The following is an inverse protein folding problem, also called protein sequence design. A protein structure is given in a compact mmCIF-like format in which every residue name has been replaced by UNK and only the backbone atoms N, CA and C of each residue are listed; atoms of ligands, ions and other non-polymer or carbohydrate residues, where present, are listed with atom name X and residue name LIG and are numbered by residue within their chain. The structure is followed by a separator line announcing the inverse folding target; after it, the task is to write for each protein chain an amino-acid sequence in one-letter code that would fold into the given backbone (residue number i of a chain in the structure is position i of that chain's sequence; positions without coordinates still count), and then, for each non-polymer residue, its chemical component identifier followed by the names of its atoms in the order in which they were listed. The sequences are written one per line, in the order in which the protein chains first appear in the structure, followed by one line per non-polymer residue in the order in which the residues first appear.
data_IF_993393514876
#
_entry.id   IF_993393514876
#
_cell.length_a   1.000
_cell.length_b   1.000
_cell.length_c   1.000
_cell.angle_alpha   90.00
_cell.angle_beta   90.00
_cell.angle_gamma   90.00
#
_symmetry.space_group_name_H-M   'P 1'
#
loop_
_entity.id
_entity.type
_entity.pdbx_description
1 polymer ?
#
# COMPACT_ATOMS: atom_id res chain seq x y z
N UNK A 1 7.46 -5.49 -3.24
CA UNK A 1 7.51 -4.51 -3.37
C UNK A 1 7.01 -3.47 -4.88
N UNK A 2 6.41 -2.25 -3.97
CA UNK A 2 5.94 -1.23 -5.23
C UNK A 2 4.46 -1.48 -5.48
N UNK A 3 3.87 -2.31 -4.92
CA UNK A 3 2.13 -3.04 -5.27
C UNK A 3 1.16 -2.21 -5.19
N UNK A 4 0.42 -1.91 -6.09
CA UNK A 4 -1.14 -1.44 -6.01
C UNK A 4 -1.99 -2.14 -5.65
N UNK A 5 -2.55 -2.82 -4.47
CA UNK A 5 -3.69 -3.64 -4.11
C UNK A 5 -5.16 -3.26 -4.00
N UNK A 6 -5.82 -2.99 -5.10
CA UNK A 6 -6.73 -2.33 -4.51
C UNK A 6 -8.14 -2.98 -5.42
N UNK A 7 -9.27 -3.16 -4.67
CA UNK A 7 -10.92 -3.68 -5.54
C UNK A 7 -10.96 -4.50 -5.93
N UNK A 8 -10.60 -5.86 -4.63
CA UNK A 8 -10.46 -6.90 -4.68
C UNK A 8 -11.31 -7.43 -3.78
N UNK A 9 -11.79 -8.62 -3.99
CA UNK A 9 -13.31 -8.99 -3.39
C UNK A 9 -12.78 -10.43 -2.62
N UNK A 10 -13.01 -10.53 -1.15
CA UNK A 10 -12.93 -11.94 -0.90
C UNK A 10 -14.24 -12.10 0.01
N UNK A 11 -13.99 -13.19 -0.07
CA UNK A 11 -15.00 -14.45 1.32
C UNK A 11 -14.18 -14.55 2.66
N UNK A 12 -12.79 -14.64 2.19
CA UNK A 12 -11.98 -15.42 3.05
C UNK A 12 -11.32 -14.54 4.31
N UNK A 13 -10.56 -15.17 5.32
CA UNK A 13 -9.81 -13.68 6.45
C UNK A 13 -9.23 -12.44 5.81
N UNK A 14 -8.83 -12.27 4.76
CA UNK A 14 -8.59 -10.76 3.86
C UNK A 14 -8.69 -10.68 2.87
N UNK A 15 -9.41 -9.34 2.66
CA UNK A 15 -9.67 -9.28 1.03
C UNK A 15 -8.70 -8.36 0.31
N UNK A 16 -7.14 -7.77 0.97
CA UNK A 16 -6.39 -6.94 0.09
C UNK A 16 -5.14 -8.14 0.34
N UNK A 17 -4.63 -7.79 0.59
CA UNK A 17 -3.00 -9.16 1.09
C UNK A 17 -3.14 -9.63 2.62
N UNK A 18 -2.91 -11.39 2.62
CA UNK A 18 -2.71 -12.05 3.52
C UNK A 18 -0.94 -12.81 3.30
N UNK A 19 -0.41 -12.50 4.39
CA UNK A 19 0.99 -13.03 4.34
C UNK A 19 1.17 -13.59 5.94
N UNK A 20 2.50 -14.96 5.87
CA UNK A 20 2.38 -15.41 6.68
C UNK A 20 4.32 -14.95 7.12
N UNK A 21 4.98 -14.97 6.28
CA UNK A 21 6.25 -15.00 6.41
C UNK A 21 6.41 -14.18 4.71
N UNK A 22 7.95 -13.23 5.24
CA UNK A 22 8.44 -12.24 4.27
C UNK A 22 8.79 -10.92 4.26
N UNK A 23 8.60 -10.57 3.01
CA UNK A 23 8.70 -8.65 3.39
C UNK A 23 8.13 -8.19 2.65
N UNK A 24 7.06 -7.38 2.54
CA UNK A 24 6.37 -6.01 1.68
C UNK A 24 6.51 -4.79 2.24
N UNK A 25 7.24 -4.44 1.11
CA UNK A 25 7.89 -2.73 1.00
C UNK A 25 6.87 -1.44 -0.03
N UNK A 26 6.74 -0.28 0.35
CA UNK A 26 6.64 0.61 -0.77
C UNK A 26 5.12 0.08 -1.42
N UNK A 27 4.04 -0.47 -0.78
CA UNK A 27 3.08 -1.11 -0.81
C UNK A 27 1.94 -0.55 -0.52
N UNK A 28 1.26 -0.14 -1.74
CA UNK A 28 -0.64 0.61 -0.82
C UNK A 28 -1.64 -0.88 -1.44
N UNK A 29 -2.69 -0.89 -0.10
CA UNK A 29 -3.36 -1.45 0.02
C UNK A 29 -4.37 -1.13 0.52
N UNK A 30 -5.65 -0.89 -0.47
CA UNK A 30 -7.03 -0.01 -0.31
C UNK A 30 -8.00 -0.57 -0.99
N UNK A 31 -9.11 0.23 -0.68
CA UNK A 31 -10.47 -0.52 -1.05
C UNK A 31 -10.69 -1.49 -1.15
N UNK A 32 -10.25 -2.65 -0.38
CA UNK A 32 -10.53 -3.97 -0.86
C UNK A 32 -11.72 -4.41 0.00
N UNK A 33 -12.96 -5.59 -0.29
CA UNK A 33 -14.06 -5.51 0.23
C UNK A 33 -14.18 -6.88 0.68
N UNK A 34 -14.49 -7.31 2.20
CA UNK A 34 -14.70 -8.55 2.92
C UNK A 34 -16.40 -8.98 2.34
N UNK A 35 -16.79 -9.98 1.99
CA UNK A 35 -18.21 -10.05 1.18
C UNK A 35 -18.89 -10.44 2.95
N UNK A 36 -18.07 -10.84 3.96
CA UNK A 36 -18.94 -11.03 4.89
C UNK A 36 -18.07 -11.03 6.19
N UNK A 37 -18.44 -10.00 6.69
CA UNK A 37 -17.38 -9.92 8.01
C UNK A 37 -16.66 -8.40 8.05
N UNK A 38 -15.64 -8.47 8.19
CA UNK A 38 -14.81 -7.07 8.53
C UNK A 38 -13.57 -7.26 7.48
N UNK A 39 -13.80 -5.91 7.19
CA UNK A 39 -12.52 -5.56 5.44
C UNK A 39 -11.63 -5.37 5.96
N UNK A 40 -10.70 -6.78 6.01
CA UNK A 40 -9.16 -6.17 6.68
C UNK A 40 -8.46 -6.57 5.22
N UNK A 41 -8.02 -5.20 5.34
CA UNK A 41 -7.05 -4.98 4.02
C UNK A 41 -5.47 -5.44 4.02
N UNK A 42 -5.32 -5.59 4.95
CA UNK A 42 -4.06 -6.45 5.26
C UNK A 42 -3.79 -7.27 6.49
N UNK A 43 -3.94 -8.53 6.31
CA UNK A 43 -3.49 -9.21 7.36
C UNK A 43 -2.74 -10.61 7.27
N UNK A 44 -1.75 -10.60 8.46
CA UNK A 44 -0.95 -11.15 8.76
C UNK A 44 -1.21 -12.60 9.91
N UNK A 45 -0.63 -13.76 9.30
CA UNK A 45 -0.76 -15.15 10.34
C UNK A 45 0.64 -14.54 10.36
N UNK A 46 1.08 -14.22 11.59
CA UNK A 46 2.36 -13.89 12.04
C UNK A 46 3.42 -14.93 12.65
N UNK A 47 4.22 -14.64 12.52
CA UNK A 47 5.43 -15.14 12.22
C UNK A 47 6.33 -13.53 12.70
N UNK A 48 7.13 -14.15 13.52
CA UNK A 48 8.16 -13.14 14.07
C UNK A 48 9.65 -12.36 13.00
N UNK A 49 9.29 -12.76 11.68
CA UNK A 49 10.42 -12.44 10.86
C UNK A 49 9.61 -11.98 9.38
N UNK A 50 8.29 -11.51 9.64
CA UNK A 50 7.33 -10.66 8.90
C UNK A 50 7.77 -9.18 8.74
N UNK A 51 8.55 -8.82 7.65
CA UNK A 51 8.85 -7.38 7.62
C UNK A 51 7.64 -6.24 6.48
N UNK A 52 6.89 -5.32 7.10
CA UNK A 52 5.85 -4.72 6.98
C UNK A 52 6.22 -2.89 7.03
N UNK A 53 6.47 -2.48 6.02
CA UNK A 53 7.76 -1.24 5.89
C UNK A 53 7.57 -0.34 5.06
N UNK A 54 7.27 1.02 5.17
CA UNK A 54 6.43 1.86 4.19
C UNK A 54 5.92 1.22 3.36
N UNK A 55 4.51 0.92 3.72
CA UNK A 55 3.45 0.70 3.47
C UNK A 55 2.10 1.54 3.67
N UNK A 56 1.35 1.61 2.91
CA UNK A 56 0.02 2.26 2.98
C UNK A 56 -1.17 1.46 2.86
N UNK A 57 -2.02 1.52 4.24
CA UNK A 57 -2.86 0.13 4.11
C UNK A 57 -4.17 1.13 5.07
N UNK A 58 -5.54 0.72 4.34
CA UNK A 58 -6.36 1.24 4.88
C UNK A 58 -7.11 0.44 6.12
N UNK A 59 -6.92 1.37 7.37
CA UNK A 59 -7.44 0.54 9.04
C UNK A 59 -6.20 -0.23 9.20
N UNK A 60 -5.35 -0.29 8.97
CA UNK A 60 -3.80 -0.81 9.08
C UNK A 60 -3.81 -2.75 8.83
N UNK A 61 -3.22 -2.71 10.02
CA UNK A 61 -3.02 -4.23 9.42
C UNK A 61 -3.27 -5.03 11.12
N UNK A 62 -3.78 -6.18 10.83
CA UNK A 62 -4.93 -7.35 11.50
C UNK A 62 -3.82 -8.42 11.91
N UNK A 63 -3.27 -8.59 12.92
CA UNK A 63 -2.88 -9.86 13.48
C UNK A 63 -3.42 -10.93 13.86
N UNK A 64 -3.09 -11.99 13.99
CA UNK A 64 -3.41 -13.50 13.86
C UNK A 64 -2.73 -13.67 15.11
N UNK A 65 -3.11 -14.58 16.03
CA UNK A 65 -1.88 -15.38 17.05
C UNK A 65 -1.44 -14.51 18.09
N UNK A 66 -1.82 -13.13 18.15
CA UNK A 66 -0.89 -12.25 19.36
C UNK A 66 0.84 -12.05 18.90
N UNK A 67 0.76 -12.42 18.13
CA UNK A 67 2.47 -11.82 17.26
C UNK A 67 2.21 -10.59 16.55
N UNK A 68 3.44 -9.81 16.68
CA UNK A 68 3.66 -8.14 15.72
C UNK A 68 5.01 -8.70 14.52
N UNK A 69 4.86 -7.92 13.42
CA UNK A 69 6.02 -8.16 12.68
C UNK A 69 6.99 -7.60 13.64
N UNK A 70 8.24 -7.88 12.93
CA UNK A 70 9.60 -7.73 12.78
C UNK A 70 9.73 -6.04 12.65
N UNK A 71 8.87 -5.40 12.03
CA UNK A 71 8.82 -3.89 11.32
C UNK A 71 7.76 -3.94 10.77
N UNK A 72 6.99 -2.57 11.16
CA UNK A 72 6.29 -1.73 10.37
C UNK A 72 6.77 -0.21 10.10
N UNK A 73 7.92 0.28 10.46
CA UNK A 73 8.74 1.27 10.50
C UNK A 73 7.96 1.77 8.86
N UNK A 74 7.51 3.06 9.08
CA UNK A 74 7.35 4.06 7.70
C UNK A 74 5.75 3.67 7.15
N UNK A 75 4.97 3.07 7.79
CA UNK A 75 3.91 2.14 7.63
C UNK A 75 2.63 3.92 7.73
N UNK A 76 1.91 3.78 6.70
CA UNK A 76 0.86 4.87 7.19
C UNK A 76 -0.71 4.35 6.64
N UNK A 77 -1.54 4.23 7.71
CA UNK A 77 -2.78 4.69 7.93
C UNK A 77 -3.51 5.17 7.39
N UNK A 78 -4.03 4.83 6.22
CA UNK A 78 -5.44 5.67 5.49
C UNK A 78 -6.59 4.82 5.79
N UNK A 79 -7.45 6.15 5.73
CA UNK A 79 -9.05 6.13 5.63
C UNK A 79 -9.48 5.51 4.48
N UNK A 80 -11.38 4.95 4.26
CA UNK A 80 -11.48 4.74 3.16
C UNK A 80 -12.06 5.32 2.43
N UNK A 81 -12.02 6.74 2.41
CA UNK A 81 -11.58 7.56 1.55
C UNK A 81 -10.78 7.98 0.48
N UNK A 82 -10.65 8.12 -0.64
CA UNK A 82 -9.84 8.39 -1.45
C UNK A 82 -9.18 9.65 -1.20
N UNK A 83 -9.80 10.65 -0.28
CA UNK A 83 -8.98 12.37 -0.28
C UNK A 83 -7.62 12.08 0.41
N UNK A 84 -7.03 13.36 0.04
CA UNK A 84 -5.50 13.46 0.12
C UNK A 84 -5.18 13.32 1.22
N UNK A 85 -5.68 14.17 2.16
CA UNK A 85 -5.72 14.54 3.74
C UNK A 85 -5.83 12.98 4.60
N UNK A 86 -6.34 11.67 4.05
CA UNK A 86 -6.27 10.92 5.14
C UNK A 86 -6.58 9.62 4.61
N UNK A 87 -6.60 9.39 2.73
CA UNK A 87 -6.76 8.05 2.06
C UNK A 87 -5.63 8.43 1.03
N UNK A 88 -5.61 7.54 -0.14
CA UNK A 88 -4.41 7.04 -1.13
C UNK A 88 -4.41 8.49 -1.98
N UNK A 89 -5.05 9.31 -1.91
CA UNK A 89 -5.49 10.31 -3.32
C UNK A 89 -5.22 9.90 -5.01
N UNK A 90 -5.68 8.94 -5.25
CA UNK A 90 -5.92 8.39 -6.01
C UNK A 90 -6.76 9.60 -7.25
N UNK A 91 -5.79 9.22 -8.67
CA UNK A 91 -6.85 10.64 -9.54
C UNK A 91 -8.05 10.23 -9.54
N UNK A 92 -8.70 8.79 -10.10
CA UNK A 92 -9.99 8.62 -9.57
C UNK A 92 -10.41 7.05 -9.59
N UNK A 93 -9.68 6.60 -8.37
CA UNK A 93 -10.13 5.68 -7.62
C UNK A 93 -11.83 4.38 -8.35
N UNK A 94 -12.57 5.35 -8.36
CA UNK A 94 -13.60 4.81 -9.27
C UNK A 94 -13.70 4.56 -10.66
N UNK A 95 -12.82 5.02 -11.89
CA UNK A 95 -12.82 4.50 -12.97
C UNK A 95 -11.46 3.84 -13.08
N UNK A 96 -11.02 3.49 -11.63
CA UNK A 96 -9.56 2.52 -12.15
C UNK A 96 -8.15 3.09 -12.17
N UNK A 97 -7.93 4.76 -12.45
CA UNK A 97 -7.03 5.40 -12.44
C UNK A 97 -6.51 5.92 -10.49
N UNK A 98 -5.57 4.38 -10.79
CA UNK A 98 -4.70 4.70 -9.34
C UNK A 98 -3.13 5.50 -9.62
N UNK A 99 -3.18 6.38 -10.93
CA UNK A 99 -1.91 7.28 -10.68
C UNK A 99 -2.23 8.27 -9.36
N UNK A 100 -1.48 9.14 -8.69
CA UNK A 100 -1.05 9.53 -7.44
C UNK A 100 -1.57 11.47 -8.23
N UNK A 101 -2.29 12.06 -6.85
CA UNK A 101 -2.93 13.29 -7.53
C UNK A 101 -2.05 13.77 -6.47
N UNK A 102 -1.68 15.36 -7.11
CA UNK A 102 -0.42 16.15 -6.47
C UNK A 102 0.04 16.14 -5.07
N UNK A 103 -0.90 15.99 -4.59
CA UNK A 103 -1.11 16.46 -2.34
C UNK A 103 -1.62 14.57 -2.31
N UNK A 104 -1.09 13.63 -2.71
CA UNK A 104 -1.01 12.71 -2.41
C UNK A 104 0.14 12.23 -1.11
N UNK A 105 -0.20 11.55 -0.31
CA UNK A 105 0.35 11.20 1.33
C UNK A 105 1.25 10.20 0.87
N UNK A 106 1.45 9.69 -0.26
CA UNK A 106 2.15 8.41 -1.27
C UNK A 106 3.25 8.96 -1.52
N UNK A 107 3.23 9.87 -2.16
CA UNK A 107 4.52 10.69 -2.44
C UNK A 107 6.12 11.09 -1.84
N UNK A 108 7.10 10.09 -2.35
CA UNK A 108 7.89 10.76 -1.57
C UNK A 108 8.38 9.56 -0.02
N UNK A 109 6.98 8.53 0.12
CA UNK A 109 6.59 8.57 1.30
C UNK A 109 7.78 6.87 1.12
N UNK A 110 7.99 6.62 0.51
CA UNK A 110 8.67 4.88 0.26
C UNK A 110 10.12 4.55 0.71
N UNK A 111 10.37 3.51 0.79
CA UNK A 111 11.80 3.48 1.19
C UNK A 111 12.74 3.28 -0.32
N UNK A 112 13.93 4.08 -0.51
CA UNK A 112 14.90 4.18 -2.20
C UNK A 112 15.44 2.65 -1.91
N UNK A 113 16.36 2.40 -0.64
CA UNK A 113 17.17 0.91 -0.75
C UNK A 113 16.45 -0.25 -0.62
N UNK A 114 14.76 -0.28 -0.77
CA UNK A 114 13.56 -1.26 -1.20
C UNK A 114 13.91 -1.49 -2.75
N UNK A 115 14.04 -0.36 -3.63
CA UNK A 115 13.49 -0.08 -4.69
C UNK A 115 14.19 -1.76 -5.35
N UNK A 116 12.93 -2.53 -6.93
CA UNK A 116 13.71 -3.39 -7.32
C UNK A 116 13.42 -2.94 -8.69
N UNK A 117 12.81 -1.95 -8.77
CA UNK A 117 12.41 -1.70 -10.68
C UNK A 117 13.39 -0.34 -10.69
N UNK A 118 14.01 0.52 -12.04
CA UNK A 118 14.20 1.47 -12.92
C UNK A 118 13.16 2.40 -12.65
N UNK A 119 11.99 1.41 -12.98
CA UNK A 119 10.67 1.75 -13.61
C UNK A 119 8.97 1.66 -12.53
N UNK A 120 8.02 2.75 -12.57
CA UNK A 120 7.05 2.46 -12.46
C UNK A 120 6.28 1.33 -13.09
N UNK A 121 4.59 0.98 -13.05
CA UNK A 121 3.73 0.12 -13.89
C UNK A 121 3.47 0.61 -15.56
N UNK A 122 3.63 2.00 -15.54
CA UNK A 122 3.34 2.29 -16.93
C UNK A 122 4.79 3.47 -17.60
N UNK A 123 6.19 3.27 -16.81
CA UNK A 123 7.32 3.31 -17.93
C UNK A 123 8.24 4.82 -17.55
N UNK A 124 7.84 5.38 -16.13
CA UNK A 124 7.79 6.24 -15.52
C UNK A 124 9.11 5.95 -14.85
N UNK A 125 10.44 6.92 -14.66
CA UNK A 125 11.11 6.67 -13.80
C UNK A 125 10.91 6.62 -12.42
N UNK A 126 11.09 5.39 -11.74
CA UNK A 126 10.76 4.77 -10.44
C UNK A 126 10.95 6.16 -9.01
N UNK A 127 12.09 6.93 -9.12
CA UNK A 127 12.22 8.02 -8.30
C UNK A 127 12.54 8.95 -9.07
N UNK A 128 11.34 10.29 -9.10
CA UNK A 128 11.58 11.14 -9.18
C UNK A 128 12.08 12.29 -8.49
N UNK A 129 11.48 12.27 -7.22
CA UNK A 129 11.15 13.28 -6.31
C UNK A 129 12.66 12.48 -5.14
N UNK A 130 12.63 12.94 -3.94
CA UNK A 130 13.63 12.26 -3.06
C UNK A 130 13.45 10.84 -2.78
N UNK A 131 12.31 10.33 -2.85
CA UNK A 131 12.19 9.02 -2.56
C UNK A 131 11.25 8.69 -3.63
N UNK A 132 11.02 7.31 -3.82
CA UNK A 132 10.43 6.58 -4.39
C UNK A 132 8.43 6.40 -3.48
N UNK A 133 7.83 6.68 -4.94
CA UNK A 133 6.42 6.74 -4.27
C UNK A 133 5.90 5.76 -3.52
N UNK A 134 5.16 5.12 -2.77
CA UNK A 134 4.13 4.31 -2.06
C UNK A 134 3.12 3.50 -3.18
N UNK A 135 3.79 2.49 -3.79
CA UNK A 135 2.55 1.68 -5.10
C UNK A 135 3.19 1.44 -6.27
N UNK A 136 2.20 1.11 -7.71
CA UNK A 136 2.88 1.05 -8.56
C UNK A 136 3.51 2.02 -9.21
N UNK A 137 2.63 3.53 -8.99
CA UNK A 137 2.83 4.27 -9.81
C UNK A 137 3.72 5.47 -9.25
N UNK A 138 4.51 6.20 -10.26
CA UNK A 138 5.49 7.57 -9.41
C UNK A 138 4.91 8.70 -9.83
N UNK A 139 4.73 9.59 -8.92
CA UNK A 139 3.87 10.76 -9.22
C UNK A 139 5.34 11.58 -9.96
N UNK A 140 4.80 12.04 -11.09
CA UNK A 140 5.56 13.14 -11.79
C UNK A 140 5.12 13.88 -12.00
N UNK A 141 5.98 15.30 -11.64
CA UNK A 141 5.48 17.06 -11.84
C UNK A 141 5.56 17.30 -13.21
N UNK A 142 4.48 17.73 -13.90
CA UNK A 142 4.68 17.88 -15.14
C UNK A 142 4.88 19.52 -14.94
N UNK A 143 6.07 19.78 -15.82
CA UNK A 143 6.51 21.14 -15.81
C UNK A 143 5.79 22.11 -16.80
#
# INVERSE_FOLDING_TARGET
YNVTIVNNESSGSSSGLRINRGAVYNSVIWGNVHKIGTNHQGYLDVNKSTLFVNNAIQGGLVYNGGNTPSSTEGCIILNASNAAADGPGFMDAGSGDYQLQSTSPLIDAGSNPAVQSAWDIIGNKRIWGEKIDIGAFEYITKE
#
